data_IF_559462019409
#
_entry.id   IF_559462019409
#
_cell.length_a   1.000
_cell.length_b   1.000
_cell.length_c   1.000
_cell.angle_alpha   90.00
_cell.angle_beta   90.00
_cell.angle_gamma   90.00
#
_symmetry.space_group_name_H-M   'P 1'
#
loop_
_entity.id
_entity.type
_entity.pdbx_description
1 polymer ?
#
# COMPACT_ATOMS: atom_id res chain seq x y z
N UNK A 1 -7.40 25.99 13.49
CA UNK A 1 -6.68 24.67 13.85
C UNK A 1 -5.90 24.44 12.73
N UNK A 2 -4.22 24.89 13.44
CA UNK A 2 -3.28 24.91 12.31
C UNK A 2 -3.09 23.27 12.13
N UNK A 3 -2.49 22.89 11.09
CA UNK A 3 -2.35 21.15 10.83
C UNK A 3 -0.58 20.93 11.66
N UNK A 4 -0.57 20.33 12.28
CA UNK A 4 1.13 19.79 12.62
C UNK A 4 1.65 19.77 11.37
N UNK A 5 3.21 20.71 11.76
CA UNK A 5 3.94 20.53 10.65
C UNK A 5 4.49 19.33 10.27
N UNK A 6 4.18 18.59 9.56
CA UNK A 6 5.21 17.34 9.05
C UNK A 6 6.71 17.74 9.37
N UNK A 7 7.16 16.95 10.44
CA UNK A 7 8.97 17.64 10.59
C UNK A 7 9.47 16.88 9.34
N UNK A 8 10.73 17.82 8.34
CA UNK A 8 11.22 16.86 7.07
C UNK A 8 11.39 15.44 7.90
N UNK A 9 10.87 14.25 7.59
CA UNK A 9 11.97 13.00 7.75
C UNK A 9 13.37 13.26 7.31
N UNK A 10 14.29 12.63 8.22
CA UNK A 10 15.59 12.95 8.35
C UNK A 10 15.94 11.73 7.49
N UNK A 11 16.52 12.15 6.20
CA UNK A 11 16.96 11.29 4.93
C UNK A 11 16.24 11.51 4.06
N UNK A 12 14.93 12.03 3.54
CA UNK A 12 14.37 11.97 2.58
C UNK A 12 13.85 13.48 2.13
N UNK A 13 14.85 13.70 1.07
CA UNK A 13 14.74 15.07 0.55
C UNK A 13 13.74 15.27 -0.32
N UNK A 14 13.21 16.62 -1.14
CA UNK A 14 12.33 16.75 -1.76
C UNK A 14 12.91 16.52 -3.11
N UNK A 15 14.11 16.76 -3.39
CA UNK A 15 14.47 15.92 -4.74
C UNK A 15 14.44 14.33 -4.57
N UNK A 16 15.14 13.63 -3.54
CA UNK A 16 14.70 12.16 -3.25
C UNK A 16 13.55 11.65 -3.32
N UNK A 17 12.51 12.53 -3.45
CA UNK A 17 10.80 12.31 -3.25
C UNK A 17 10.44 12.55 -4.75
N UNK A 18 11.29 13.40 -5.61
CA UNK A 18 9.94 13.79 -6.93
C UNK A 18 10.71 12.65 -7.94
N UNK A 19 12.37 12.30 -7.33
CA UNK A 19 12.54 10.88 -7.74
C UNK A 19 12.19 9.67 -7.77
N UNK A 20 11.20 9.51 -6.61
CA UNK A 20 10.73 8.29 -5.94
C UNK A 20 9.12 8.47 -6.73
N UNK A 21 8.80 9.73 -6.73
CA UNK A 21 7.40 10.07 -7.92
C UNK A 21 7.78 9.15 -9.26
N UNK A 22 8.69 9.53 -9.64
CA UNK A 22 9.04 9.25 -11.01
C UNK A 22 8.99 7.92 -11.28
N UNK A 23 9.67 6.85 -10.26
CA UNK A 23 9.59 5.84 -10.12
C UNK A 23 7.96 4.97 -10.65
N UNK A 24 7.23 5.62 -9.84
CA UNK A 24 5.86 5.57 -9.71
C UNK A 24 5.13 6.07 -11.02
N UNK A 25 5.19 6.80 -11.82
CA UNK A 25 5.11 7.51 -12.74
C UNK A 25 5.46 6.20 -13.61
N UNK A 26 6.67 6.16 -14.00
CA UNK A 26 6.77 5.00 -15.07
C UNK A 26 6.33 3.52 -14.99
N UNK A 27 6.39 3.48 -14.08
CA UNK A 27 5.81 2.29 -13.68
C UNK A 27 3.80 2.42 -14.09
N UNK A 28 3.15 2.97 -13.91
CA UNK A 28 1.92 3.55 -14.57
C UNK A 28 2.27 3.57 -15.66
N UNK A 29 2.56 4.15 -16.28
CA UNK A 29 3.16 4.41 -17.60
C UNK A 29 3.16 3.30 -18.68
N UNK A 30 4.07 2.43 -17.92
CA UNK A 30 4.27 1.02 -18.26
C UNK A 30 3.12 0.20 -18.50
N UNK A 31 2.54 0.20 -17.31
CA UNK A 31 1.40 -0.74 -17.16
C UNK A 31 0.28 -0.05 -17.99
N UNK A 32 0.15 0.89 -17.75
CA UNK A 32 -1.00 1.62 -19.07
C UNK A 32 -1.07 0.68 -20.39
N UNK A 33 -0.18 0.60 -21.15
CA UNK A 33 0.20 -0.18 -22.46
C UNK A 33 -0.77 -1.17 -22.73
N UNK A 34 -0.57 -1.75 -21.28
CA UNK A 34 -1.27 -3.22 -20.85
C UNK A 34 -2.88 -3.26 -20.51
N UNK A 35 -3.29 -2.29 -20.59
CA UNK A 35 -4.70 -1.75 -19.79
C UNK A 35 -5.79 -2.46 -20.96
N UNK A 36 -6.62 -3.52 -20.63
CA UNK A 36 -7.41 -3.78 -21.50
C UNK A 36 -7.10 -4.86 -22.29
N UNK A 37 -6.16 -5.61 -22.23
CA UNK A 37 -5.52 -6.67 -22.71
C UNK A 37 -5.61 -8.31 -22.11
N UNK A 38 -6.16 -8.28 -21.12
CA UNK A 38 -6.77 -9.44 -20.39
C UNK A 38 -5.58 -10.47 -20.36
N UNK A 39 -3.95 -9.58 -20.04
CA UNK A 39 -2.71 -10.23 -19.69
C UNK A 39 -2.27 -9.50 -18.73
N UNK A 40 -2.98 -9.54 -17.64
CA UNK A 40 -2.16 -9.31 -16.09
C UNK A 40 -1.10 -9.53 -15.49
N UNK A 41 -0.06 -10.69 -16.19
CA UNK A 41 1.29 -10.76 -15.62
C UNK A 41 2.30 -9.90 -16.45
N UNK A 42 2.01 -9.68 -17.85
CA UNK A 42 2.56 -8.69 -18.48
C UNK A 42 2.49 -7.47 -18.76
N UNK A 43 1.28 -6.99 -17.48
CA UNK A 43 0.91 -5.68 -17.47
C UNK A 43 1.88 -5.16 -15.78
N UNK A 44 1.72 -6.14 -15.04
CA UNK A 44 2.53 -6.64 -13.64
C UNK A 44 4.33 -6.25 -14.41
N UNK A 45 4.94 -7.39 -14.67
CA UNK A 45 5.76 -7.53 -15.25
C UNK A 45 6.57 -6.24 -15.79
N UNK A 46 5.26 -5.44 -16.90
CA UNK A 46 5.94 -3.83 -17.50
C UNK A 46 5.80 -3.35 -16.42
N UNK A 47 5.80 -2.99 -15.22
CA UNK A 47 5.73 -2.41 -14.09
C UNK A 47 6.47 -2.12 -13.26
N UNK A 48 7.45 -3.69 -12.95
CA UNK A 48 8.26 -3.88 -12.39
C UNK A 48 9.06 -3.36 -12.57
N UNK A 49 9.85 -3.82 -14.22
CA UNK A 49 10.37 -3.33 -14.96
C UNK A 49 10.66 -1.74 -15.14
N UNK A 50 9.57 -1.22 -15.09
CA UNK A 50 9.60 0.30 -15.16
C UNK A 50 10.31 0.67 -13.96
N UNK A 51 10.02 0.86 -13.25
CA UNK A 51 9.97 1.25 -11.61
C UNK A 51 11.31 0.91 -11.44
N UNK A 52 11.79 -0.57 -11.40
CA UNK A 52 13.33 -0.92 -11.07
C UNK A 52 14.19 -0.24 -12.06
N UNK A 53 14.24 0.18 -12.89
CA UNK A 53 14.92 0.92 -14.58
C UNK A 53 15.35 1.78 -13.53
N UNK A 54 13.95 2.52 -13.13
CA UNK A 54 13.95 4.47 -12.98
C UNK A 54 15.00 4.08 -11.53
N UNK A 55 15.18 3.71 -10.59
CA UNK A 55 16.26 3.10 -9.95
C UNK A 55 16.90 3.69 -9.95
N UNK A 56 17.56 2.47 -11.08
CA UNK A 56 19.41 2.68 -11.45
C UNK A 56 20.24 4.34 -11.51
N UNK A 57 18.94 5.10 -11.92
CA UNK A 57 19.48 6.49 -11.73
C UNK A 57 19.55 7.46 -10.48
N UNK A 58 18.72 6.92 -9.54
CA UNK A 58 18.59 7.76 -8.25
C UNK A 58 19.66 8.12 -7.09
N UNK A 59 19.88 8.79 -6.88
CA UNK A 59 21.08 8.83 -5.73
C UNK A 59 20.62 8.55 -4.61
N UNK A 60 20.80 7.95 -4.19
CA UNK A 60 20.39 7.01 -3.24
C UNK A 60 21.28 5.50 -2.42
N UNK A 61 21.40 4.87 -1.75
CA UNK A 61 21.86 3.86 -1.19
C UNK A 61 20.38 2.94 -0.84
N UNK A 62 19.79 2.07 -1.63
CA UNK A 62 18.35 1.76 -1.31
C UNK A 62 18.63 0.32 -0.86
N UNK A 63 17.06 -0.06 -0.18
CA UNK A 63 16.80 -1.77 -0.39
C UNK A 63 15.55 -1.77 -0.53
N UNK A 64 14.88 -3.01 -0.78
CA UNK A 64 13.54 -2.98 -0.77
C UNK A 64 13.35 -4.32 0.89
N UNK A 65 12.65 -3.23 0.97
CA UNK A 65 12.48 -4.13 2.56
C UNK A 65 10.69 -4.74 2.30
N UNK A 66 9.77 -4.31 1.53
CA UNK A 66 8.65 -4.81 1.08
C UNK A 66 8.41 -5.01 -0.05
N UNK A 67 8.40 -6.03 -1.02
CA UNK A 67 8.14 -6.09 -2.70
C UNK A 67 7.87 -6.81 -3.21
N UNK A 68 8.36 -7.56 -4.31
CA UNK A 68 7.01 -8.22 -5.31
C UNK A 68 7.32 -9.88 -4.80
N UNK A 69 8.16 -10.41 -3.62
CA UNK A 69 8.49 -11.91 -2.91
C UNK A 69 9.96 -11.60 -2.71
N UNK A 70 9.90 -13.25 -2.15
CA UNK A 70 11.24 -13.28 -2.21
C UNK A 70 12.26 -13.71 -3.19
N UNK A 71 13.53 -13.46 -3.06
CA UNK A 71 15.05 -13.53 -3.87
C UNK A 71 14.19 -14.39 -5.04
N UNK A 72 14.18 -16.16 -4.43
CA UNK A 72 13.44 -16.93 -5.63
C UNK A 72 12.50 -17.43 -6.47
N UNK A 73 11.45 -16.10 -5.97
CA UNK A 73 10.31 -15.78 -6.32
C UNK A 73 9.94 -15.02 -7.67
N UNK A 74 10.89 -13.53 -7.22
CA UNK A 74 10.78 -13.00 -8.34
C UNK A 74 11.94 -11.90 -8.37
N UNK A 75 12.03 -11.53 -10.34
CA UNK A 75 13.31 -11.30 -11.03
C UNK A 75 13.69 -10.08 -10.37
N UNK A 76 12.64 -9.50 -9.91
CA UNK A 76 12.84 -7.85 -9.70
C UNK A 76 12.61 -7.37 -8.70
N UNK A 77 12.38 -6.27 -7.69
CA UNK A 77 11.86 -5.60 -6.37
C UNK A 77 11.84 -6.63 -5.34
N UNK A 78 12.14 -7.86 -5.33
CA UNK A 78 12.58 -8.55 -4.06
C UNK A 78 13.31 -8.01 -2.92
N UNK A 79 12.24 -8.99 -1.86
CA UNK A 79 12.85 -8.72 -0.48
C UNK A 79 14.58 -8.32 -0.72
N UNK A 80 15.02 -7.64 0.25
CA UNK A 80 16.99 -7.45 0.21
C UNK A 80 17.03 -6.90 -1.00
N UNK A 81 16.56 -6.61 -2.42
CA UNK A 81 17.30 -6.31 -3.26
C UNK A 81 17.58 -4.77 -3.29
N UNK A 82 19.24 -4.81 -3.81
CA UNK A 82 19.99 -3.17 -3.36
C UNK A 82 19.48 -2.56 -4.89
N UNK A 83 18.87 -0.91 -4.38
CA UNK A 83 18.77 0.00 -5.57
C UNK A 83 19.15 1.29 -5.22
N UNK A 84 19.25 1.63 -6.08
CA UNK A 84 19.92 3.22 -6.43
C UNK A 84 21.47 3.26 -7.02
N UNK A 85 21.76 4.29 -7.47
CA UNK A 85 22.91 4.48 -8.39
C UNK A 85 24.30 4.74 -7.17
N UNK A 86 24.00 4.73 -5.80
CA UNK A 86 24.53 5.07 -4.52
C UNK A 86 25.05 4.04 -3.65
N UNK A 87 24.69 2.90 -4.09
CA UNK A 87 24.56 1.48 -3.15
C UNK A 87 26.20 1.51 -3.06
N UNK A 88 26.54 1.57 -1.53
CA UNK A 88 27.52 0.85 -1.18
C UNK A 88 28.36 2.39 -0.51
N UNK A 89 27.87 3.69 -1.18
CA UNK A 89 29.08 4.40 -1.50
C UNK A 89 28.53 5.32 0.28
N UNK A 90 29.35 5.77 0.61
CA UNK A 90 29.97 6.05 1.89
C UNK A 90 29.27 7.24 1.87
N UNK A 91 27.89 7.81 3.04
CA UNK A 91 27.61 8.63 2.94
C UNK A 91 26.17 9.33 2.38
N UNK A 92 26.05 7.90 1.83
CA UNK A 92 24.25 7.70 0.82
C UNK A 92 23.42 7.86 1.28
N UNK A 93 22.05 8.59 1.04
CA UNK A 93 20.71 8.15 1.62
C UNK A 93 20.55 7.09 2.08
N UNK A 94 20.60 6.54 3.01
CA UNK A 94 19.98 4.80 3.23
C UNK A 94 18.38 4.97 3.41
N UNK A 95 17.54 4.17 2.56
CA UNK A 95 16.36 4.26 2.60
C UNK A 95 16.02 2.93 2.15
N UNK A 96 15.10 2.68 3.08
CA UNK A 96 13.96 1.13 2.69
C UNK A 96 13.05 1.79 2.02
N UNK A 97 12.55 0.73 0.84
CA UNK A 97 11.32 0.89 0.12
C UNK A 97 10.50 -0.22 0.42
N UNK A 98 8.96 0.35 0.28
CA UNK A 98 7.89 -0.94 0.38
C UNK A 98 7.02 -0.44 -0.73
N UNK A 99 6.99 -1.23 -1.72
CA UNK A 99 6.90 -1.12 -3.99
C UNK A 99 5.87 -2.51 -3.85
N UNK A 100 4.63 -1.54 -4.17
CA UNK A 100 3.94 -2.44 -5.72
C UNK A 100 3.56 -1.56 -6.67
N UNK A 101 4.71 -2.10 -8.08
CA UNK A 101 4.54 -1.64 -8.80
C UNK A 101 3.12 -1.27 -9.76
N UNK A 102 2.06 -2.39 -9.26
CA UNK A 102 0.77 -2.49 -10.01
C UNK A 102 -0.03 -3.16 -9.14
N UNK A 103 -0.66 -2.74 -7.95
CA UNK A 103 -1.70 -2.95 -7.25
C UNK A 103 -2.83 -3.02 -7.85
N UNK A 104 -3.78 -4.53 -7.99
CA UNK A 104 -4.92 -4.49 -8.60
C UNK A 104 -4.88 -4.86 -10.22
N UNK A 105 -3.38 -5.84 -10.48
CA UNK A 105 -2.88 -6.43 -11.83
C UNK A 105 -4.39 -6.35 -12.85
N UNK A 106 -5.69 -7.24 -11.98
CA UNK A 106 -6.52 -7.56 -12.66
C UNK A 106 -7.37 -6.30 -13.56
N UNK A 107 -7.39 -5.34 -12.50
CA UNK A 107 -8.04 -4.11 -12.89
C UNK A 107 -7.55 -3.64 -14.25
N UNK A 108 -6.07 -3.51 -14.01
CA UNK A 108 -5.65 -3.40 -15.30
C UNK A 108 -5.75 -4.18 -16.32
N UNK A 109 -5.64 -5.28 -16.38
CA UNK A 109 -5.69 -5.98 -17.53
C UNK A 109 -6.88 -6.44 -18.15
N UNK A 110 -8.00 -5.89 -17.29
CA UNK A 110 -9.43 -5.90 -17.62
C UNK A 110 -10.31 -4.37 -18.15
N UNK A 111 -9.47 -3.61 -17.80
CA UNK A 111 -10.15 -2.01 -18.49
C UNK A 111 -10.86 -1.38 -17.18
N UNK A 112 -10.23 -2.18 -16.07
CA UNK A 112 -11.51 -1.57 -15.13
C UNK A 112 -10.76 -0.62 -14.48
N UNK A 113 -11.62 0.15 -13.82
CA UNK A 113 -10.74 1.33 -12.59
C UNK A 113 -10.02 0.80 -11.61
N UNK A 114 -8.88 1.89 -10.58
CA UNK A 114 -8.64 1.45 -9.55
C UNK A 114 -7.10 0.84 -9.65
N UNK A 115 -6.88 0.41 -10.33
CA UNK A 115 -5.65 -0.24 -10.24
C UNK A 115 -4.39 1.33 -10.05
N UNK A 116 -3.52 0.98 -9.10
CA UNK A 116 -2.12 2.26 -8.82
C UNK A 116 -0.99 1.58 -8.92
N UNK A 117 0.02 2.49 -9.10
CA UNK A 117 1.41 2.52 -8.80
C UNK A 117 1.80 3.13 -7.32
N UNK A 118 2.25 2.26 -6.56
CA UNK A 118 2.83 2.65 -5.20
C UNK A 118 4.11 2.07 -4.48
N UNK A 119 4.53 3.35 -3.94
CA UNK A 119 5.78 3.53 -3.25
C UNK A 119 5.64 3.93 -1.61
N UNK A 120 6.27 3.20 -0.85
CA UNK A 120 6.53 3.74 0.24
C UNK A 120 8.33 3.92 0.38
N UNK A 121 8.64 4.96 0.91
CA UNK A 121 10.32 4.95 1.31
C UNK A 121 10.33 5.82 2.94
N UNK A 122 11.27 5.02 3.53
CA UNK A 122 11.74 5.26 5.07
C UNK A 122 13.51 5.86 5.39
N UNK A 123 13.57 6.30 5.85
CA UNK A 123 15.23 5.93 6.45
C UNK A 123 15.81 4.28 6.52
N UNK A 124 16.39 3.73 6.43
CA UNK A 124 17.04 2.54 6.72
C UNK A 124 16.35 1.94 7.58
N UNK A 125 15.79 1.33 8.41
CA UNK A 125 15.65 0.29 9.02
C UNK A 125 14.37 0.63 9.83
N UNK A 126 13.47 1.43 9.50
CA UNK A 126 12.59 1.80 10.32
C UNK A 126 11.16 1.64 9.36
N UNK A 127 10.99 0.96 8.38
CA UNK A 127 9.54 0.17 7.83
C UNK A 127 10.11 -1.20 8.50
N UNK A 128 8.64 -1.64 8.92
CA UNK A 128 8.10 -2.69 9.62
C UNK A 128 8.35 -4.13 8.63
N UNK A 129 9.57 -4.71 8.74
CA UNK A 129 9.88 -5.79 7.99
C UNK A 129 8.65 -7.15 8.72
N UNK A 130 7.24 -7.33 8.17
CA UNK A 130 6.36 -8.26 7.85
C UNK A 130 6.11 -9.06 7.30
N UNK A 131 6.02 -10.56 7.65
CA UNK A 131 5.54 -11.50 6.28
C UNK A 131 4.89 -11.20 5.50
N UNK A 132 4.85 -11.63 4.03
CA UNK A 132 4.01 -11.86 3.83
C UNK A 132 2.74 -12.69 4.07
N UNK A 133 1.92 -12.07 4.71
CA UNK A 133 0.21 -12.61 4.82
C UNK A 133 -0.79 -11.49 5.62
N UNK A 134 -1.91 -12.52 5.41
CA UNK A 134 -2.92 -11.88 5.32
C UNK A 134 -3.40 -11.81 6.83
N UNK A 135 -3.83 -10.18 7.48
CA UNK A 135 -4.18 -9.94 8.36
C UNK A 135 -5.71 -8.99 8.80
N UNK A 136 -6.05 -9.67 9.95
CA UNK A 136 -6.95 -8.25 9.92
C UNK A 136 -7.39 -7.27 10.62
N UNK A 137 -7.94 -6.00 9.88
CA UNK A 137 -7.43 -4.74 9.83
C UNK A 137 -8.59 -4.02 9.98
N UNK A 138 -8.58 -3.03 11.01
CA UNK A 138 -9.34 -2.15 11.64
C UNK A 138 -9.67 -0.67 11.18
N UNK A 139 -9.95 0.04 10.55
CA UNK A 139 -9.56 1.61 10.29
C UNK A 139 -11.05 2.31 11.08
N UNK A 140 -11.07 3.29 11.61
CA UNK A 140 -11.70 3.99 11.46
C UNK A 140 -11.43 5.48 12.16
N UNK A 141 -12.17 6.70 12.39
CA UNK A 141 -12.10 7.73 12.27
C UNK A 141 -11.29 8.30 13.91
N UNK A 142 -11.03 9.23 14.06
CA UNK A 142 -10.48 9.74 15.49
C UNK A 142 -11.16 9.76 16.65
N UNK A 143 -12.94 9.76 16.06
CA UNK A 143 -14.16 9.84 17.20
C UNK A 143 -13.75 8.77 17.93
N UNK A 144 -13.47 7.04 17.09
CA UNK A 144 -14.08 5.97 17.34
C UNK A 144 -12.38 5.16 17.95
N UNK A 145 -11.45 6.15 17.73
CA UNK A 145 -10.00 5.26 18.28
C UNK A 145 -9.82 4.70 19.58
N UNK A 146 -10.43 5.11 20.60
CA UNK A 146 -10.50 4.35 21.74
C UNK A 146 -11.50 3.84 22.18
N UNK A 147 -12.81 3.41 21.12
CA UNK A 147 -13.94 2.64 21.48
C UNK A 147 -14.11 1.40 20.46
N UNK A 148 -13.12 1.40 19.34
CA UNK A 148 -13.26 0.05 18.63
C UNK A 148 -12.07 -0.92 18.67
N UNK A 149 -12.16 -1.53 18.62
CA UNK A 149 -10.98 -3.29 18.19
C UNK A 149 -11.32 -4.22 17.54
N UNK A 150 -10.41 -4.46 17.38
CA UNK A 150 -10.47 -6.27 16.32
C UNK A 150 -11.02 -7.49 17.18
N UNK A 151 -10.50 -7.12 18.69
CA UNK A 151 -11.39 -8.42 19.65
C UNK A 151 -12.81 -8.45 19.79
N UNK A 152 -13.14 -6.93 19.70
CA UNK A 152 -14.70 -6.56 19.45
C UNK A 152 -15.60 -7.09 18.81
N UNK A 153 -14.66 -7.60 17.68
CA UNK A 153 -15.60 -7.98 17.01
C UNK A 153 -16.97 -7.58 16.27
N UNK A 154 -17.58 -7.79 15.34
CA UNK A 154 -18.52 -6.48 14.34
C UNK A 154 -19.69 -5.98 14.89
N UNK A 155 -20.32 -6.60 15.76
CA UNK A 155 -21.33 -6.15 16.30
C UNK A 155 -21.05 -5.27 17.44
N UNK A 156 -20.04 -5.59 17.98
CA UNK A 156 -19.73 -4.83 19.24
C UNK A 156 -18.81 -3.30 18.84
N UNK A 157 -17.91 -3.39 17.55
CA UNK A 157 -17.73 -2.18 16.80
C UNK A 157 -18.51 -1.07 16.26
N UNK A 158 -19.87 -2.03 15.75
CA UNK A 158 -20.73 -0.79 15.42
C UNK A 158 -21.69 -0.84 16.29
N UNK A 159 -22.13 -1.32 17.78
CA UNK A 159 -22.44 -0.54 18.85
C UNK A 159 -21.83 0.49 19.04
N UNK A 160 -20.55 0.60 19.29
CA UNK A 160 -19.77 1.69 19.56
C UNK A 160 -19.67 3.10 19.27
N UNK A 161 -19.67 2.13 17.37
CA UNK A 161 -20.14 3.48 16.25
C UNK A 161 -21.19 4.37 17.00
N UNK A 162 -22.29 3.77 16.58
CA UNK A 162 -23.21 4.12 17.11
C UNK A 162 -23.31 5.18 18.64
N UNK A 163 -22.86 4.85 19.26
CA UNK A 163 -23.17 5.47 20.38
C UNK A 163 -22.01 6.55 20.43
N UNK A 164 -20.90 6.73 20.04
CA UNK A 164 -19.91 7.70 20.24
C UNK A 164 -20.38 8.54 18.86
N UNK A 165 -20.92 8.33 18.10
CA UNK A 165 -21.69 8.76 16.86
C UNK A 165 -22.89 9.59 17.03
N UNK A 166 -23.87 9.23 17.85
CA UNK A 166 -24.99 9.41 18.08
C UNK A 166 -26.14 9.15 17.23
N UNK A 167 -26.16 8.05 16.42
CA UNK A 167 -26.43 7.44 15.06
C UNK A 167 -27.10 6.00 15.20
N UNK A 168 -27.81 5.56 14.62
CA UNK A 168 -28.79 4.68 14.66
C UNK A 168 -27.54 3.90 13.68
N UNK A 169 -28.06 2.27 13.40
CA UNK A 169 -27.02 1.47 12.49
C UNK A 169 -27.17 1.44 11.38
N UNK A 170 -28.22 2.20 10.81
CA UNK A 170 -28.30 1.96 9.19
C UNK A 170 -27.10 3.34 8.81
N UNK A 171 -27.04 4.18 9.82
CA UNK A 171 -26.04 5.26 9.29
C UNK A 171 -24.78 4.68 9.42
N UNK A 172 -24.13 4.05 10.14
CA UNK A 172 -23.07 3.44 10.34
C UNK A 172 -22.65 2.72 8.90
N UNK A 173 -21.60 3.14 7.87
CA UNK A 173 -21.24 3.28 7.03
C UNK A 173 -19.59 2.37 6.93
N UNK A 174 -19.58 1.06 6.73
CA UNK A 174 -18.82 0.26 6.44
C UNK A 174 -18.09 0.01 5.18
N UNK A 175 -16.68 -0.38 4.94
CA UNK A 175 -15.84 -0.55 3.50
C UNK A 175 -15.38 -2.09 3.93
N UNK A 176 -15.43 -2.71 3.21
CA UNK A 176 -14.52 -3.84 3.10
C UNK A 176 -14.26 -4.50 1.90
N UNK A 177 -12.89 -5.40 1.61
CA UNK A 177 -12.49 -6.09 0.09
C UNK A 177 -13.83 -6.47 0.29
N UNK A 178 -14.34 -6.66 -1.19
CA UNK A 178 -15.17 -8.10 -2.00
C UNK A 178 -14.32 -9.52 -2.18
N UNK A 179 -14.75 -10.22 -1.24
CA UNK A 179 -14.18 -11.59 -1.49
C UNK A 179 -14.39 -12.66 -0.83
N UNK A 180 -14.29 -13.70 -1.58
CA UNK A 180 -14.94 -15.11 -1.01
C UNK A 180 -14.63 -14.98 0.66
N UNK A 181 -13.78 -15.32 1.08
CA UNK A 181 -13.39 -15.20 2.73
C UNK A 181 -13.95 -14.21 3.34
N UNK A 182 -14.68 -13.36 3.03
CA UNK A 182 -15.33 -12.44 3.88
C UNK A 182 -16.96 -12.21 3.72
N UNK A 183 -17.50 -13.48 3.18
CA UNK A 183 -18.56 -13.39 3.04
C UNK A 183 -19.25 -13.68 4.82
N UNK A 184 -18.96 -14.19 5.34
CA UNK A 184 -19.52 -14.12 6.85
C UNK A 184 -19.37 -13.01 7.32
N UNK A 185 -17.83 -12.22 7.57
CA UNK A 185 -18.23 -10.75 7.56
C UNK A 185 -18.83 -9.69 7.09
N UNK A 186 -18.95 -9.90 5.88
CA UNK A 186 -20.35 -9.22 5.28
C UNK A 186 -21.81 -9.40 5.69
N UNK A 187 -22.05 -10.86 5.87
CA UNK A 187 -23.23 -11.37 7.15
C UNK A 187 -23.15 -10.66 8.24
N UNK A 188 -22.22 -10.47 9.03
CA UNK A 188 -22.32 -10.19 10.50
C UNK A 188 -22.50 -8.95 10.57
N UNK A 189 -22.09 -7.70 9.33
CA UNK A 189 -22.49 -6.48 9.28
C UNK A 189 -23.84 -6.31 8.68
N UNK A 190 -24.57 -6.61 7.84
CA UNK A 190 -25.88 -6.68 7.76
C UNK A 190 -26.47 -7.23 8.53
N UNK A 191 -26.40 -8.23 9.12
CA UNK A 191 -27.25 -8.94 10.80
C UNK A 191 -27.09 -7.39 11.64
N UNK A 192 -25.97 -6.98 11.75
CA UNK A 192 -25.82 -5.65 12.99
C UNK A 192 -27.05 -4.43 12.62
N UNK A 193 -27.34 -4.28 11.03
CA UNK A 193 -28.13 -3.06 10.40
C UNK A 193 -27.36 -2.02 10.19
N UNK A 194 -25.92 -2.48 10.00
CA UNK A 194 -24.87 -1.53 9.22
C UNK A 194 -25.09 -1.49 7.34
N UNK A 195 -24.77 -0.45 7.02
CA UNK A 195 -24.41 -0.31 5.14
C UNK A 195 -23.07 -0.86 5.40
N UNK A 196 -22.98 -1.94 4.19
CA UNK A 196 -21.65 -2.23 3.69
C UNK A 196 -21.10 -1.42 2.13
#
# INVERSE_FOLDING_TARGET
>A
MAFPRVQPFMGITTDLAHHFLEAVDQAAIASAAWRGKGDKNAADDAAVEAMRRTFDNVPFDGRVAIGEGERDEAPMLYIGEELGSMVGVAGAPQIDIAVDPLECTNNCADNQPNSIAVLAAAPRGTLLHAPDCYMDKLAAGPALADHVSLDGGVAYNIEQAMHVLDCEAGDVRIVALDRERHAGLFKEIRNAGAQL
#
